data_IF_329429618422
#
_entry.id   IF_329429618422
#
_cell.length_a   1.000
_cell.length_b   1.000
_cell.length_c   1.000
_cell.angle_alpha   90.00
_cell.angle_beta   90.00
_cell.angle_gamma   90.00
#
_symmetry.space_group_name_H-M   'P 1'
#
loop_
_entity.id
_entity.type
_entity.pdbx_description
1 polymer ?
#
# COMPACT_ATOMS: atom_id res chain seq x y z
N UNK A 1 -12.79 -13.44 7.91
CA UNK A 1 -11.64 -12.86 6.60
C UNK A 1 -11.53 -11.72 6.82
N UNK A 2 -9.35 -10.85 6.74
CA UNK A 2 -9.75 -9.79 6.96
C UNK A 2 -9.92 -8.98 5.56
N UNK A 3 -10.24 -7.76 5.95
CA UNK A 3 -10.90 -7.09 5.39
C UNK A 3 -9.70 -6.28 4.67
N UNK A 4 -9.46 -6.04 3.67
CA UNK A 4 -8.47 -5.57 2.74
C UNK A 4 -8.19 -4.16 2.60
N UNK A 5 -9.29 -3.32 2.99
CA UNK A 5 -8.79 -1.60 3.66
C UNK A 5 -8.03 -1.75 4.61
N UNK A 6 -8.51 -2.73 5.99
CA UNK A 6 -7.62 -2.58 6.93
C UNK A 6 -6.24 -3.13 6.63
N UNK A 7 -5.88 -4.33 6.01
CA UNK A 7 -4.59 -4.72 5.67
C UNK A 7 -3.82 -3.31 4.94
N UNK A 8 -4.70 -2.99 4.28
CA UNK A 8 -3.92 -1.75 3.09
C UNK A 8 -3.47 -0.70 4.44
N UNK A 9 -4.38 -0.06 4.90
CA UNK A 9 -3.93 0.57 5.84
C UNK A 9 -3.24 0.44 6.83
N UNK A 10 -3.12 -0.97 7.54
CA UNK A 10 -1.73 -1.26 8.14
C UNK A 10 -0.45 -1.00 7.53
N UNK A 11 -0.42 -1.77 6.30
CA UNK A 11 0.63 -1.57 5.27
C UNK A 11 1.38 -0.44 5.65
N UNK A 12 0.28 0.45 4.64
CA UNK A 12 0.71 1.99 4.61
C UNK A 12 0.97 3.01 5.50
N UNK A 13 0.47 2.60 7.14
CA UNK A 13 0.91 2.94 8.51
C UNK A 13 2.00 2.97 8.97
N UNK A 14 2.28 1.36 8.48
CA UNK A 14 3.48 1.21 8.59
C UNK A 14 4.99 1.84 7.66
N UNK A 15 4.46 1.86 6.46
CA UNK A 15 5.39 2.52 5.54
C UNK A 15 5.53 4.25 5.84
N UNK A 16 4.71 5.02 6.25
CA UNK A 16 4.51 6.43 5.81
C UNK A 16 4.96 6.78 7.41
N UNK A 17 5.03 5.88 8.36
CA UNK A 17 5.24 5.82 9.67
C UNK A 17 4.20 7.40 10.37
N UNK A 18 2.94 6.84 9.91
CA UNK A 18 1.99 8.12 10.21
C UNK A 18 0.50 7.37 10.12
N UNK A 19 -0.52 7.94 11.06
CA UNK A 19 -1.48 7.58 11.37
C UNK A 19 -2.66 8.39 9.67
N UNK A 20 -1.97 9.35 9.63
CA UNK A 20 -2.63 10.60 8.72
C UNK A 20 -3.32 10.15 7.41
N UNK A 21 -2.51 8.90 7.66
CA UNK A 21 -3.55 8.34 5.65
C UNK A 21 -4.70 7.24 6.08
N UNK A 22 -4.96 7.71 7.46
CA UNK A 22 -6.27 6.96 7.70
C UNK A 22 -7.57 8.18 7.89
N UNK A 23 -7.15 9.32 7.68
CA UNK A 23 -7.90 10.39 7.94
C UNK A 23 -8.15 10.53 6.53
N UNK A 24 -7.65 10.71 5.23
CA UNK A 24 -7.94 10.62 4.20
C UNK A 24 -7.44 9.99 3.31
N UNK A 25 -8.07 9.08 2.62
CA UNK A 25 -7.47 7.98 1.62
C UNK A 25 -7.30 8.43 0.79
N UNK A 26 -7.45 9.62 0.05
CA UNK A 26 -6.96 10.12 -1.13
C UNK A 26 -5.85 11.12 -1.45
N UNK A 27 -5.41 10.88 -0.28
CA UNK A 27 -3.89 11.85 -0.13
C UNK A 27 -3.39 11.14 -0.83
N UNK A 28 -2.19 12.16 -1.80
CA UNK A 28 -1.22 11.55 -2.19
C UNK A 28 -0.38 11.54 -1.74
N UNK A 29 0.17 10.68 -1.62
CA UNK A 29 1.37 10.16 -0.51
C UNK A 29 2.56 10.69 -1.20
N UNK A 30 3.03 10.28 -2.60
CA UNK A 30 4.32 11.15 -2.92
C UNK A 30 4.26 12.39 -2.93
N UNK A 31 3.03 12.70 -3.24
CA UNK A 31 3.51 14.54 -3.12
C UNK A 31 3.38 15.38 -1.82
N UNK A 32 2.98 14.09 -0.52
CA UNK A 32 3.08 14.70 0.86
C UNK A 32 4.68 14.23 1.07
N UNK A 33 5.46 13.56 0.43
CA UNK A 33 6.39 13.44 1.11
C UNK A 33 6.43 12.18 1.80
N UNK A 34 5.23 11.41 1.79
CA UNK A 34 5.27 10.18 2.95
C UNK A 34 5.98 9.14 2.19
N UNK A 35 5.64 8.95 0.75
CA UNK A 35 6.49 7.87 0.58
C UNK A 35 7.19 8.14 -0.71
N UNK A 36 8.15 7.34 -1.53
CA UNK A 36 8.63 7.45 -2.73
C UNK A 36 9.42 6.15 -3.46
N UNK A 37 9.74 6.25 -4.55
CA UNK A 37 10.28 4.74 -5.18
C UNK A 37 10.51 3.92 -4.69
N UNK A 38 11.26 3.94 -3.62
CA UNK A 38 11.92 2.82 -2.62
C UNK A 38 10.66 2.47 -2.19
N UNK A 39 9.77 3.18 -1.67
CA UNK A 39 8.54 2.50 -0.66
C UNK A 39 7.37 1.61 -1.53
N UNK A 40 7.74 1.36 -3.16
CA UNK A 40 7.08 -0.11 -3.82
C UNK A 40 7.39 -1.11 -3.19
N UNK A 41 9.25 -1.13 -2.91
CA UNK A 41 9.87 -2.51 -2.93
C UNK A 41 9.37 -2.72 -1.12
N UNK A 42 9.27 -1.47 -0.43
CA UNK A 42 8.69 -2.40 1.04
C UNK A 42 7.57 -2.43 1.12
N UNK A 43 6.32 -2.29 0.37
CA UNK A 43 5.40 -2.41 0.45
C UNK A 43 5.03 -3.78 -0.21
N UNK A 44 6.00 -4.11 -1.35
CA UNK A 44 6.00 -5.53 -1.70
C UNK A 44 6.13 -6.43 -0.79
N UNK A 45 7.40 -6.31 0.06
CA UNK A 45 8.41 -7.14 1.16
C UNK A 45 7.21 -7.42 2.32
N UNK A 46 6.59 -6.40 2.43
CA UNK A 46 5.51 -6.13 3.88
C UNK A 46 4.24 -7.26 3.18
N UNK A 47 3.74 -6.98 1.89
CA UNK A 47 2.49 -8.10 1.72
C UNK A 47 3.25 -9.47 1.54
N UNK A 48 3.93 -9.83 1.32
CA UNK A 48 4.91 -11.42 1.32
C UNK A 48 5.05 -11.29 2.95
N UNK A 49 5.38 -10.58 3.78
CA UNK A 49 5.73 -10.99 4.85
C UNK A 49 4.76 -11.22 5.56
N UNK A 50 3.78 -10.36 5.86
CA UNK A 50 2.34 -10.30 6.52
C UNK A 50 1.49 -11.34 5.85
N UNK A 51 1.39 -11.60 4.77
CA UNK A 51 0.16 -11.88 4.30
C UNK A 51 0.11 -13.00 3.20
N UNK A 52 1.49 -13.24 3.12
CA UNK A 52 2.60 -14.26 2.07
C UNK A 52 2.07 -14.27 0.56
N UNK A 53 1.49 -13.20 -0.10
CA UNK A 53 1.47 -13.02 -1.21
C UNK A 53 2.31 -12.28 -2.12
N UNK A 54 2.92 -13.44 -2.88
CA UNK A 54 4.08 -13.11 -3.46
C UNK A 54 4.23 -12.13 -5.22
N UNK A 55 4.58 -10.61 -5.24
CA UNK A 55 4.24 -10.16 -6.48
C UNK A 55 5.70 -9.65 -7.36
N UNK A 56 4.97 -9.94 -8.12
CA UNK A 56 6.57 -9.65 -9.06
C UNK A 56 6.48 -7.67 -9.03
N UNK A 57 7.79 -7.33 -9.24
CA UNK A 57 7.89 -5.84 -9.36
C UNK A 57 7.48 -5.50 -10.31
N UNK A 58 7.22 -6.30 -11.47
CA UNK A 58 6.49 -5.49 -12.35
C UNK A 58 5.31 -5.51 -12.17
N UNK A 59 4.48 -6.21 -11.45
CA UNK A 59 3.07 -6.14 -10.76
C UNK A 59 2.70 -4.82 -9.89
N UNK A 60 3.81 -4.03 -9.63
CA UNK A 60 3.28 -2.82 -8.57
C UNK A 60 3.95 -1.79 -8.85
N UNK A 61 3.40 -0.83 -9.16
CA UNK A 61 3.61 0.76 -9.56
C UNK A 61 3.67 1.51 -9.00
N UNK A 62 4.38 2.86 -8.58
CA UNK A 62 4.35 3.84 -7.88
C UNK A 62 2.75 4.35 -7.63
N UNK A 63 1.93 4.40 -8.88
CA UNK A 63 0.81 4.76 -8.98
C UNK A 63 -0.57 3.65 -8.10
N UNK A 64 -0.11 2.54 -7.75
CA UNK A 64 -0.89 1.44 -6.75
C UNK A 64 -0.57 2.31 -5.57
N UNK A 65 0.58 3.18 -5.60
CA UNK A 65 0.76 3.08 -3.82
C UNK A 65 0.40 4.59 -3.66
N UNK A 66 0.15 5.59 -4.52
CA UNK A 66 0.10 7.02 -4.56
C UNK A 66 -0.96 7.09 -3.70
N UNK A 67 -1.92 6.84 -3.63
CA UNK A 67 -3.10 7.06 -2.31
C UNK A 67 -3.53 5.65 -1.97
N UNK A 68 -4.16 5.82 -0.83
CA UNK A 68 -4.75 4.38 -0.05
C UNK A 68 -5.53 3.91 -0.84
N UNK A 69 -6.53 4.87 -1.51
CA UNK A 69 -7.84 4.10 -2.31
C UNK A 69 -6.63 3.25 -3.72
N UNK A 70 -6.08 3.63 -4.15
CA UNK A 70 -5.40 3.35 -5.16
C UNK A 70 -4.76 1.83 -4.96
N UNK A 71 -4.21 1.81 -3.43
CA UNK A 71 -3.26 0.44 -2.79
C UNK A 71 -4.75 -0.64 -2.54
N UNK A 72 -5.78 -0.31 -1.78
CA UNK A 72 -7.10 -0.80 -1.84
C UNK A 72 -7.56 -1.68 -2.98
N UNK A 73 -7.47 -0.83 -3.89
CA UNK A 73 -7.59 -1.45 -5.35
C UNK A 73 -7.19 -2.15 -5.52
N UNK A 74 -5.54 -2.41 -5.76
CA UNK A 74 -4.53 -3.10 -6.10
C UNK A 74 -4.67 -4.10 -5.65
N UNK A 75 -4.77 -4.34 -3.80
CA UNK A 75 -4.66 -5.70 -3.66
C UNK A 75 -6.00 -6.04 -3.82
N UNK A 76 -7.43 -5.72 -3.98
CA UNK A 76 -8.66 -6.35 -4.92
C UNK A 76 -8.60 -6.71 -5.81
N UNK A 77 -7.82 -6.45 -6.69
CA UNK A 77 -7.63 -7.19 -8.05
C UNK A 77 -6.85 -8.01 -7.92
N UNK A 78 -5.61 -8.16 -7.12
CA UNK A 78 -4.48 -9.32 -6.62
C UNK A 78 -5.04 -10.58 -6.41
N UNK A 79 -5.83 -10.17 -4.73
CA UNK A 79 -6.47 -11.19 -4.08
C UNK A 79 -7.65 -11.87 -4.26
N UNK A 80 -7.96 -11.54 -5.40
CA UNK A 80 -9.28 -12.11 -6.47
C UNK A 80 -8.94 -12.94 -7.46
#
# INVERSE_FOLDING_TARGET
MEDLKNIALDIMEEICETDEIREDLDLDLMDAGLIDSLSTINVNLLIEDKHGLKLQPTDFTKEDISTVNNFISFLERKVK
#
